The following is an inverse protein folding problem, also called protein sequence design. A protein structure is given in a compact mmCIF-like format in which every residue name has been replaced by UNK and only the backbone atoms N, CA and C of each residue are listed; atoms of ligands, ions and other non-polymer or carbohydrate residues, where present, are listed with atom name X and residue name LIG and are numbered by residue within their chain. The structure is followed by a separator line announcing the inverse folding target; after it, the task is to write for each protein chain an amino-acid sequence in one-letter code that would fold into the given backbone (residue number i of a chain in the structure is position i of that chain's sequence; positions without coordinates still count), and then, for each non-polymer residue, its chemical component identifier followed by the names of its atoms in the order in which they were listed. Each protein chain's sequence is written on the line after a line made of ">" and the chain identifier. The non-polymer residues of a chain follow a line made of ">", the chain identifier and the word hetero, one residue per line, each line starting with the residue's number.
data_IF_712039189669
#
_entry.id   IF_712039189669
#
_cell.length_a   1.000
_cell.length_b   1.000
_cell.length_c   1.000
_cell.angle_alpha   90.00
_cell.angle_beta   90.00
_cell.angle_gamma   90.00
#
_symmetry.space_group_name_H-M   'P 1'
#
loop_
_entity.id
_entity.type
_entity.pdbx_description
1 polymer ?
#
# COMPACT_ATOMS: atom_id res chain seq x y z
N UNK A 1 -10.59 21.66 -4.29
CA UNK A 1 -11.43 20.43 -4.20
C UNK A 1 -10.06 19.20 -3.84
N UNK A 2 -10.54 18.71 -2.70
CA UNK A 2 -9.45 18.07 -1.16
C UNK A 2 -8.53 17.00 -2.53
N UNK A 3 -7.44 17.21 -2.12
CA UNK A 3 -6.05 16.19 -2.09
C UNK A 3 -6.75 14.92 -1.33
N UNK A 4 -7.95 14.66 -0.83
CA UNK A 4 -8.51 13.35 -0.55
C UNK A 4 -9.66 12.68 -1.14
N UNK A 5 -10.03 13.19 -2.20
CA UNK A 5 -10.53 12.90 -3.62
C UNK A 5 -9.38 11.26 -4.13
N UNK A 6 -8.49 12.51 -4.61
CA UNK A 6 -7.32 11.73 -5.45
C UNK A 6 -6.41 10.44 -4.89
N UNK A 7 -6.54 10.76 -3.19
CA UNK A 7 -5.95 9.12 -2.49
C UNK A 7 -6.93 8.59 -2.09
N UNK A 8 -8.11 8.38 -2.21
CA UNK A 8 -9.52 7.96 -1.71
C UNK A 8 -9.37 6.40 -3.15
N UNK A 9 -9.63 7.62 -4.39
CA UNK A 9 -9.77 6.22 -5.42
C UNK A 9 -8.55 5.65 -5.81
N UNK A 10 -7.12 5.53 -5.68
CA UNK A 10 -6.15 4.76 -5.51
C UNK A 10 -6.10 3.76 -4.27
N UNK A 11 -6.89 4.05 -3.29
CA UNK A 11 -6.87 3.07 -1.84
C UNK A 11 -8.14 2.26 -2.51
N UNK A 12 -8.88 2.60 -2.75
CA UNK A 12 -10.23 1.65 -3.27
C UNK A 12 -9.58 0.52 -4.31
N UNK A 13 -9.07 1.07 -5.26
CA UNK A 13 -8.02 0.14 -5.79
C UNK A 13 -7.51 -1.44 -5.20
N UNK A 14 -6.81 -0.51 -4.65
CA UNK A 14 -5.86 -1.41 -4.13
C UNK A 14 -6.47 -2.93 -3.42
N UNK A 15 -7.64 -2.52 -3.10
CA UNK A 15 -8.67 -4.01 -2.46
C UNK A 15 -9.64 -4.79 -3.04
N UNK A 16 -9.90 -4.32 -4.31
CA UNK A 16 -10.17 -5.31 -5.21
C UNK A 16 -9.14 -5.82 -6.54
N UNK A 17 -8.04 -5.08 -6.46
CA UNK A 17 -7.01 -6.67 -6.65
C UNK A 17 -6.50 -7.14 -5.83
N UNK A 18 -6.58 -6.77 -4.65
CA UNK A 18 -6.39 -7.99 -3.50
C UNK A 18 -7.22 -9.00 -3.42
N UNK A 19 -8.50 -8.33 -3.63
CA UNK A 19 -9.78 -9.61 -3.52
C UNK A 19 -9.25 -10.44 -5.07
N UNK A 20 -9.01 -9.97 -5.94
CA UNK A 20 -9.53 -10.86 -7.44
C UNK A 20 -8.19 -11.73 -6.93
N UNK A 21 -7.02 -11.72 -6.33
CA UNK A 21 -6.73 -13.00 -5.60
C UNK A 21 -6.96 -13.50 -5.03
N UNK A 22 -8.11 -13.57 -3.84
CA UNK A 22 -8.86 -14.26 -3.03
C UNK A 22 -10.21 -14.71 -3.45
N UNK A 23 -10.92 -14.04 -3.85
CA UNK A 23 -12.18 -14.96 -4.37
C UNK A 23 -13.28 -13.74 -4.87
N UNK A 24 -14.01 -13.97 -5.39
CA UNK A 24 -14.80 -13.06 -6.06
C UNK A 24 -16.48 -12.92 -5.07
N UNK A 25 -16.41 -11.59 -4.49
CA UNK A 25 -17.71 -10.61 -4.33
C UNK A 25 -17.78 -9.28 -4.69
N UNK A 26 -18.77 -8.73 -5.44
CA UNK A 26 -18.87 -7.59 -5.52
C UNK A 26 -19.20 -6.78 -4.47
N UNK A 27 -18.76 -5.20 -4.57
CA UNK A 27 -18.90 -4.08 -3.49
C UNK A 27 -19.13 -2.73 -4.15
N UNK A 28 -19.90 -1.99 -3.04
CA UNK A 28 -20.95 -1.02 -3.07
C UNK A 28 -20.21 0.18 -2.23
N UNK A 29 -19.25 0.33 -1.55
CA UNK A 29 -18.32 1.06 -0.78
C UNK A 29 -17.02 1.12 -1.34
N UNK A 30 -16.37 2.43 -1.21
CA UNK A 30 -14.90 2.91 -0.98
C UNK A 30 -14.60 2.23 -0.10
N UNK A 31 -13.51 1.32 0.12
CA UNK A 31 -12.96 1.00 1.13
C UNK A 31 -11.45 1.89 1.40
N UNK A 32 -10.81 2.25 2.85
CA UNK A 32 -9.91 3.28 3.67
C UNK A 32 -8.79 2.98 3.82
N UNK A 33 -7.39 2.74 3.83
CA UNK A 33 -6.48 2.05 4.36
C UNK A 33 -5.50 3.12 4.84
N UNK A 34 -4.73 2.94 6.11
CA UNK A 34 -3.48 3.53 6.13
C UNK A 34 -2.84 2.49 6.60
N UNK A 35 -1.44 2.52 6.04
CA UNK A 35 -0.85 1.64 6.39
C UNK A 35 0.82 1.94 7.09
N UNK A 36 0.26 1.31 8.06
CA UNK A 36 1.91 1.70 9.19
C UNK A 36 2.60 1.07 9.48
N UNK A 37 3.78 0.86 8.34
CA UNK A 37 5.08 -0.70 8.32
C UNK A 37 5.67 -0.50 9.63
N UNK A 38 5.62 -0.41 10.65
CA UNK A 38 6.31 -0.55 11.40
C UNK A 38 7.08 -1.32 11.87
N UNK A 39 9.16 -1.23 11.32
CA UNK A 39 9.62 -2.75 11.20
C UNK A 39 10.15 -3.09 12.30
N UNK A 40 9.10 -3.17 13.45
CA UNK A 40 9.86 -3.68 14.75
C UNK A 40 9.01 -4.67 14.98
N UNK A 41 9.64 -6.46 15.23
CA UNK A 41 9.22 -7.54 15.52
C UNK A 41 8.04 -7.78 17.13
N UNK A 42 8.26 -6.27 17.99
CA UNK A 42 7.21 -6.63 19.22
C UNK A 42 6.19 -5.85 18.38
N UNK A 43 4.78 -6.96 17.77
CA UNK A 43 3.36 -6.48 17.87
C UNK A 43 2.24 -5.48 19.23
N UNK A 44 2.76 -4.93 19.17
CA UNK A 44 2.35 -4.21 19.92
C UNK A 44 0.25 -3.71 19.54
N UNK A 45 -0.34 -3.35 20.57
CA UNK A 45 -1.68 -3.41 20.32
C UNK A 45 -2.42 -2.12 18.92
N UNK A 46 -1.31 -1.29 18.28
CA UNK A 46 -1.49 -0.47 17.59
C UNK A 46 -2.35 -0.43 16.26
N UNK A 47 -2.32 -1.98 16.18
CA UNK A 47 -2.47 -2.33 14.57
C UNK A 47 -4.37 -2.23 14.52
N UNK A 48 -4.71 -2.93 15.39
CA UNK A 48 -6.14 -3.01 15.55
C UNK A 48 -7.12 -2.20 15.07
N UNK A 49 -6.61 -0.54 15.13
CA UNK A 49 -7.25 0.90 14.38
C UNK A 49 -6.59 1.59 14.04
N UNK A 50 -5.81 1.04 13.60
CA UNK A 50 -4.24 2.11 12.83
C UNK A 50 -4.56 2.95 11.41
N UNK A 51 -6.05 3.15 10.98
CA UNK A 51 -6.67 4.09 10.54
C UNK A 51 -6.48 5.43 10.89
N UNK A 52 -5.92 6.11 10.30
CA UNK A 52 -6.32 8.03 10.71
C UNK A 52 -7.66 8.44 10.25
N UNK A 53 -8.24 8.03 9.78
CA UNK A 53 -9.23 8.18 8.90
C UNK A 53 -10.36 7.89 8.92
N UNK A 54 -11.01 6.59 10.03
CA UNK A 54 -11.46 5.70 10.01
C UNK A 54 -11.56 4.75 11.45
N UNK A 55 -12.57 4.30 12.21
CA UNK A 55 -12.21 3.71 13.24
C UNK A 55 -12.50 2.10 12.69
N UNK A 56 -12.14 1.46 11.63
CA UNK A 56 -12.24 0.14 11.02
C UNK A 56 -11.05 -0.65 12.03
N UNK A 57 -11.71 -1.58 12.57
CA UNK A 57 -10.56 -2.66 13.49
C UNK A 57 -9.93 -3.70 12.65
N UNK A 58 -9.07 -4.11 12.43
CA UNK A 58 -8.15 -4.96 12.08
C UNK A 58 -8.40 -6.83 12.66
N UNK A 59 -8.54 -6.93 11.56
CA UNK A 59 -8.74 -8.57 12.19
C UNK A 59 -7.51 -9.63 12.26
N UNK A 60 -7.16 -10.64 13.15
CA UNK A 60 -6.22 -11.64 13.58
C UNK A 60 -5.92 -12.29 12.77
N UNK A 61 -6.13 -12.44 11.62
CA UNK A 61 -6.27 -14.09 10.37
C UNK A 61 -4.90 -13.72 9.93
N UNK A 62 -3.76 -13.52 10.92
CA UNK A 62 -2.07 -13.66 10.15
C UNK A 62 -1.58 -12.02 9.91
N UNK A 63 -0.49 -11.56 9.03
CA UNK A 63 -0.46 -10.56 9.31
C UNK A 63 -1.42 -9.79 9.06
N UNK A 64 -1.79 -8.26 9.84
CA UNK A 64 -2.87 -7.97 10.14
C UNK A 64 -3.08 -7.08 8.79
N UNK A 65 -4.31 -7.22 8.45
CA UNK A 65 -4.58 -6.58 6.49
C UNK A 65 -6.73 -6.18 7.38
N UNK A 66 -6.51 -5.24 6.56
CA UNK A 66 -7.94 -4.39 7.12
C UNK A 66 -8.97 -5.74 6.12
N UNK A 67 -9.86 -5.35 6.87
CA UNK A 67 -10.68 -6.33 6.72
C UNK A 67 -11.84 -5.43 5.61
N UNK A 68 -12.34 -5.88 4.08
CA UNK A 68 -13.20 -5.67 3.48
C UNK A 68 -14.49 -5.68 3.73
N UNK A 69 -15.17 -4.49 4.55
CA UNK A 69 -16.21 -4.59 5.13
C UNK A 69 -17.64 -3.98 4.13
N UNK A 70 -18.47 -5.40 4.35
CA UNK A 70 -19.65 -4.66 3.43
C UNK A 70 -20.29 -3.01 4.04
N UNK A 71 -20.14 -2.97 5.30
CA UNK A 71 -20.89 -2.13 5.26
C UNK A 71 -19.64 -0.79 5.83
N UNK A 72 -20.35 0.31 5.90
CA UNK A 72 -20.01 1.81 6.00
C UNK A 72 -19.30 1.96 7.49
N UNK A 73 -18.02 2.19 7.90
CA UNK A 73 -17.18 2.45 9.21
C UNK A 73 -17.26 3.55 9.70
N UNK A 74 -17.74 4.16 10.76
CA UNK A 74 -17.62 6.00 10.95
C UNK A 74 -16.33 6.46 10.68
N UNK A 75 -16.24 7.64 10.06
CA UNK A 75 -14.98 7.98 9.61
C UNK A 75 -14.51 9.22 11.22
N UNK A 76 -13.10 9.04 10.93
CA UNK A 76 -12.74 10.04 12.12
C UNK A 76 -12.70 11.39 12.13
N UNK A 77 -13.02 12.17 12.66
CA UNK A 77 -12.96 13.66 12.86
C UNK A 77 -12.04 13.97 14.02
N UNK A 78 -12.17 15.55 13.24
CA UNK A 78 -10.73 16.18 14.70
C UNK A 78 -11.17 16.40 16.05
N UNK A 79 -12.89 16.16 16.15
CA UNK A 79 -13.12 15.82 17.42
C UNK A 79 -13.54 14.55 18.29
N UNK A 80 -13.36 13.78 17.15
CA UNK A 80 -13.24 12.24 17.94
C UNK A 80 -12.07 12.14 17.85
N UNK A 81 -10.99 12.43 17.51
CA UNK A 81 -9.56 12.27 17.72
C UNK A 81 -8.93 12.82 18.35
N UNK A 82 -9.47 14.47 19.35
CA UNK A 82 -9.27 15.28 20.23
C UNK A 82 -9.90 13.92 21.98
N UNK A 83 -10.75 13.59 21.48
CA UNK A 83 -11.59 12.83 22.42
C UNK A 83 -10.67 11.30 22.99
N UNK A 84 -10.27 10.47 22.12
CA UNK A 84 -9.53 9.60 21.96
C UNK A 84 -8.00 9.81 22.09
N UNK A 85 -7.63 10.78 22.13
CA UNK A 85 -6.53 11.27 22.36
C UNK A 85 -6.70 11.49 24.07
N UNK A 86 -7.57 12.27 24.63
CA UNK A 86 -7.33 12.66 25.92
C UNK A 86 -7.74 11.64 26.56
N UNK A 87 -8.35 10.65 25.61
CA UNK A 87 -8.52 9.38 26.53
C UNK A 87 -7.84 8.23 27.28
N UNK A 88 -6.16 8.21 25.64
CA UNK A 88 -5.52 7.59 25.97
C UNK A 88 -4.26 8.29 26.94
N UNK A 89 -4.65 9.58 27.25
CA UNK A 89 -4.07 10.34 28.34
C UNK A 89 -4.06 10.01 29.79
N UNK A 90 -5.92 9.78 29.71
CA UNK A 90 -6.36 9.82 31.06
C UNK A 90 -6.02 8.45 31.59
N UNK A 91 -5.73 7.51 30.56
CA UNK A 91 -5.63 6.14 30.77
C UNK A 91 -3.84 5.94 30.79
N UNK A 92 -3.25 6.77 30.94
CA UNK A 92 -1.93 6.89 30.72
C UNK A 92 -1.08 5.58 32.06
N UNK A 93 -1.50 5.67 33.05
CA UNK A 93 -1.30 5.68 34.23
C UNK A 93 -1.71 4.08 34.94
N UNK A 94 -2.71 3.64 33.81
CA UNK A 94 -3.76 2.27 34.62
C UNK A 94 -2.39 1.02 33.58
N UNK A 95 -2.05 -0.14 35.39
CA UNK A 95 -2.04 -1.17 35.17
C UNK A 95 -2.39 -2.55 33.80
N UNK A 96 -1.98 -1.57 32.34
CA UNK A 96 -2.33 -2.66 31.08
C UNK A 96 -0.85 -2.98 30.88
N UNK A 97 -0.83 -4.29 30.18
CA UNK A 97 0.19 -5.01 28.81
C UNK A 97 0.26 -3.54 28.02
N UNK A 98 -0.81 -2.91 27.21
CA UNK A 98 -1.04 -1.94 26.80
C UNK A 98 -1.27 -0.71 26.98
N UNK A 99 0.02 0.00 27.69
CA UNK A 99 -0.21 0.66 28.83
C UNK A 99 0.14 2.57 28.09
N UNK A 100 -0.75 2.46 26.47
CA UNK A 100 -0.86 4.03 25.99
C UNK A 100 -1.20 4.67 24.59
N UNK A 101 -2.15 3.58 24.47
CA UNK A 101 -3.26 4.08 23.48
C UNK A 101 -4.88 3.62 23.52
N UNK A 102 -5.73 4.20 22.75
CA UNK A 102 -7.51 4.47 23.07
C UNK A 102 -7.57 4.68 21.46
N UNK A 103 -8.67 3.56 20.76
CA UNK A 103 -8.11 3.02 19.64
C UNK A 103 -7.34 3.82 18.80
N UNK A 104 -6.26 3.32 18.62
CA UNK A 104 -5.09 3.54 17.96
C UNK A 104 -4.27 5.04 17.59
N UNK A 105 -5.26 6.09 18.84
CA UNK A 105 -4.16 7.11 19.25
C UNK A 105 -3.47 6.91 20.42
N UNK A 106 -2.08 7.48 20.19
CA UNK A 106 -1.27 7.32 21.70
C UNK A 106 -1.74 8.05 22.48
N UNK A 107 -2.64 9.65 22.72
CA UNK A 107 -2.03 10.61 23.23
C UNK A 107 -2.22 11.68 22.58
N UNK A 108 -2.41 12.97 23.11
CA UNK A 108 -2.28 14.46 22.92
C UNK A 108 -0.92 14.60 21.99
N UNK A 109 -1.08 15.25 20.96
CA UNK A 109 -0.14 15.80 19.74
C UNK A 109 0.26 17.00 20.30
N UNK A 110 1.31 17.76 19.89
CA UNK A 110 1.52 19.33 19.68
C UNK A 110 0.57 19.84 18.70
N UNK A 111 0.26 18.85 17.53
CA UNK A 111 -0.15 19.34 16.31
C UNK A 111 -1.20 19.37 16.20
N UNK A 112 -2.07 19.26 17.31
CA UNK A 112 -2.95 19.47 18.07
C UNK A 112 -3.98 20.96 18.93
N UNK A 113 -2.18 21.52 18.64
CA UNK A 113 -3.01 22.79 19.07
C UNK A 113 -2.36 23.95 18.31
N UNK A 114 -2.49 23.34 16.79
CA UNK A 114 -1.83 24.52 15.55
C UNK A 114 -3.50 24.72 15.37
N UNK A 115 -4.16 26.53 15.08
CA UNK A 115 -5.44 26.62 15.02
C UNK A 115 -5.66 26.78 14.09
N UNK A 116 -5.34 26.33 12.64
CA UNK A 116 -5.54 26.52 11.52
C UNK A 116 -4.66 25.17 11.17
N UNK A 117 -4.54 24.04 11.50
CA UNK A 117 -4.50 22.51 11.12
C UNK A 117 -5.56 21.44 11.24
N UNK A 118 -5.92 21.09 10.48
CA UNK A 118 -6.92 19.86 10.82
C UNK A 118 -6.15 18.88 10.92
N UNK A 119 -5.88 17.83 12.10
CA UNK A 119 -5.24 16.53 12.24
C UNK A 119 -5.84 15.84 11.11
N UNK A 120 -6.82 15.42 10.50
CA UNK A 120 -7.22 14.46 10.24
C UNK A 120 -7.06 14.79 8.61
N UNK A 121 -7.48 15.58 8.25
CA UNK A 121 -7.22 15.95 6.35
C UNK A 121 -5.68 17.06 6.22
N UNK A 122 -4.74 17.49 7.21
CA UNK A 122 -3.94 17.82 6.97
C UNK A 122 -3.43 17.27 6.92
N UNK A 123 -2.67 16.03 6.60
CA UNK A 123 -1.63 15.25 6.50
C UNK A 123 -1.81 14.29 5.02
N UNK A 124 -1.00 14.75 4.37
CA UNK A 124 -0.48 14.21 2.79
C UNK A 124 0.06 12.70 2.91
N UNK A 125 -1.05 12.47 2.10
CA UNK A 125 -0.43 10.72 1.92
C UNK A 125 0.79 10.62 0.64
N UNK A 126 1.83 10.14 1.66
CA UNK A 126 3.20 10.46 0.81
C UNK A 126 2.90 9.23 -0.24
N UNK A 127 3.12 9.27 -1.39
CA UNK A 127 3.56 8.41 -2.44
C UNK A 127 4.37 6.88 -2.27
N UNK A 128 5.64 7.32 -1.68
CA UNK A 128 6.88 7.03 -1.71
C UNK A 128 6.17 5.52 -0.61
N UNK A 129 6.04 6.20 0.42
CA UNK A 129 5.43 4.94 1.68
C UNK A 129 4.04 3.82 1.21
N UNK A 130 3.33 4.73 0.86
CA UNK A 130 1.96 3.75 0.13
C UNK A 130 2.14 3.29 -1.04
N UNK A 131 2.81 3.20 -1.80
CA UNK A 131 2.47 2.87 -3.22
C UNK A 131 4.07 2.15 -3.43
N UNK A 132 4.89 2.75 -2.81
CA UNK A 132 6.78 2.10 -3.32
C UNK A 132 7.04 1.14 -2.13
N UNK A 133 7.25 1.88 -1.11
CA UNK A 133 7.60 1.15 -0.05
C UNK A 133 6.47 0.21 0.63
N UNK A 134 5.36 0.45 0.24
CA UNK A 134 3.96 -0.31 0.77
C UNK A 134 3.48 -1.22 0.06
N UNK A 135 2.58 -1.12 -1.36
CA UNK A 135 2.15 -1.84 -2.42
C UNK A 135 2.55 -2.68 -2.79
N UNK A 136 3.71 -2.09 -3.85
CA UNK A 136 4.35 -2.96 -4.91
C UNK A 136 5.41 -3.41 -4.26
N UNK A 137 6.24 -3.27 -3.27
CA UNK A 137 7.19 -4.11 -2.31
C UNK A 137 6.23 -5.55 -2.16
N UNK A 138 4.93 -4.83 -1.08
CA UNK A 138 4.60 -6.10 -0.50
C UNK A 138 4.00 -6.80 -1.77
N UNK A 139 3.72 -6.70 -2.97
CA UNK A 139 2.79 -6.79 -4.13
C UNK A 139 4.11 -8.16 -4.82
N UNK A 140 5.03 -7.55 -4.93
CA UNK A 140 5.96 -8.55 -5.55
C UNK A 140 6.56 -9.55 -4.33
N UNK A 141 7.03 -8.93 -3.03
CA UNK A 141 7.48 -10.31 -1.98
C UNK A 141 5.95 -11.13 -2.15
N UNK A 142 4.62 -10.84 -1.81
CA UNK A 142 3.76 -12.07 -2.71
C UNK A 142 3.83 -12.60 -3.28
N UNK A 143 4.29 -12.08 -4.48
CA UNK A 143 4.37 -12.64 -6.21
C UNK A 143 5.83 -14.13 -6.09
N UNK A 144 6.37 -13.48 -5.01
CA UNK A 144 8.14 -14.31 -5.28
C UNK A 144 7.88 -15.32 -4.04
N UNK A 145 6.39 -15.42 -3.41
CA UNK A 145 6.71 -15.93 -2.57
C UNK A 145 6.43 -17.96 -2.90
N UNK A 146 6.89 -18.63 -1.78
CA UNK A 146 7.31 -19.80 -2.58
C UNK A 146 5.91 -21.14 -2.52
N UNK A 147 5.10 -20.34 -2.25
CA UNK A 147 3.13 -20.64 -2.22
C UNK A 147 2.34 -20.31 -3.64
N UNK A 148 3.39 -19.15 -4.12
CA UNK A 148 2.60 -18.55 -5.24
C UNK A 148 3.10 -19.03 -6.27
N UNK A 149 3.23 -20.20 -6.60
CA UNK A 149 3.95 -20.79 -7.99
C UNK A 149 2.91 -20.72 -9.08
N UNK A 150 1.85 -20.79 -9.02
CA UNK A 150 0.54 -20.73 -9.81
C UNK A 150 0.09 -19.20 -10.42
N UNK A 151 1.18 -18.11 -9.78
CA UNK A 151 1.23 -16.94 -10.53
C UNK A 151 1.84 -16.82 -11.75
N UNK A 152 2.82 -17.68 -11.86
CA UNK A 152 3.85 -18.15 -13.12
C UNK A 152 3.46 -18.64 -13.92
N UNK A 153 3.84 -18.51 -14.86
CA UNK A 153 3.80 -19.35 -15.89
C UNK A 153 4.44 -20.87 -16.23
N UNK A 154 3.84 -21.90 -15.98
CA UNK A 154 4.67 -23.12 -16.04
C UNK A 154 5.78 -23.61 -14.73
N UNK A 155 5.08 -23.03 -13.54
CA UNK A 155 6.56 -23.47 -11.94
C UNK A 155 5.59 -24.15 -11.61
N UNK A 156 6.79 -25.55 -11.83
CA UNK A 156 6.27 -26.65 -11.04
C UNK A 156 7.12 -26.94 -9.40
N UNK A 157 8.51 -26.46 -9.58
CA UNK A 157 9.33 -26.85 -8.79
C UNK A 157 10.50 -25.54 -8.22
N UNK A 158 10.60 -25.86 -7.19
CA UNK A 158 12.03 -24.47 -6.33
C UNK A 158 13.42 -24.37 -7.54
N UNK A 159 13.70 -25.47 -8.48
CA UNK A 159 14.40 -24.96 -9.38
C UNK A 159 13.96 -24.07 -10.19
N UNK A 160 12.67 -24.24 -10.76
CA UNK A 160 11.80 -23.21 -11.34
C UNK A 160 11.70 -21.42 -11.58
N UNK A 161 12.20 -21.53 -9.74
CA UNK A 161 12.00 -20.04 -9.27
C UNK A 161 13.56 -19.33 -9.36
N UNK A 162 14.44 -20.48 -9.20
CA UNK A 162 15.93 -19.51 -9.66
C UNK A 162 16.04 -19.54 -10.80
N UNK A 163 15.34 -20.25 -11.64
CA UNK A 163 15.61 -20.00 -13.10
C UNK A 163 14.39 -18.82 -13.63
N UNK A 164 14.04 -18.19 -13.00
CA UNK A 164 12.97 -17.32 -13.01
C UNK A 164 13.53 -16.04 -12.78
N UNK A 165 14.29 -16.14 -11.39
CA UNK A 165 14.57 -14.54 -10.71
C UNK A 165 15.80 -14.57 -12.10
N UNK A 166 16.80 -15.46 -12.21
CA UNK A 166 17.92 -15.28 -13.11
C UNK A 166 17.67 -14.82 -14.62
N UNK A 167 16.30 -15.45 -14.82
CA UNK A 167 15.85 -14.41 -15.74
C UNK A 167 15.45 -13.11 -16.20
N UNK A 168 14.48 -13.15 -15.02
CA UNK A 168 14.01 -11.33 -14.54
C UNK A 168 15.53 -10.58 -14.62
N UNK A 169 16.30 -11.13 -13.50
CA UNK A 169 17.75 -10.79 -13.45
C UNK A 169 18.84 -9.61 -15.00
N UNK A 170 18.55 -11.22 -15.59
CA UNK A 170 18.95 -11.13 -16.93
C UNK A 170 18.28 -9.59 -18.05
N UNK A 171 17.13 -9.77 -17.90
CA UNK A 171 16.28 -8.89 -18.23
C UNK A 171 16.62 -7.34 -17.62
N UNK A 172 16.17 -7.43 -16.95
CA UNK A 172 16.55 -6.50 -15.97
C UNK A 172 17.83 -5.41 -16.18
N UNK A 173 19.45 -6.02 -16.07
CA UNK A 173 20.48 -5.66 -16.46
C UNK A 173 20.67 -4.93 -17.50
N UNK A 174 19.89 -5.80 -18.57
CA UNK A 174 19.75 -5.47 -19.88
C UNK A 174 19.36 -3.80 -19.96
N UNK A 175 18.80 -3.64 -18.87
CA UNK A 175 17.65 -2.48 -19.25
C UNK A 175 18.76 -1.07 -18.94
N UNK A 176 19.19 -0.26 -19.75
CA UNK A 176 20.22 0.77 -19.64
C UNK A 176 19.17 2.32 -19.01
N UNK A 177 19.61 2.86 -18.16
CA UNK A 177 18.55 3.84 -17.06
C UNK A 177 18.95 5.01 -18.11
N UNK A 178 17.90 6.18 -18.78
CA UNK A 178 17.89 7.13 -18.76
C UNK A 178 18.48 8.41 -17.36
N UNK A 179 19.54 9.17 -18.44
CA UNK A 179 20.65 10.02 -17.22
C UNK A 179 19.56 10.34 -16.06
N UNK A 180 18.38 10.52 -16.10
CA UNK A 180 17.45 11.14 -15.36
C UNK A 180 17.24 9.79 -13.79
N UNK A 181 17.66 8.54 -14.49
CA UNK A 181 17.17 7.56 -13.07
C UNK A 181 19.29 7.41 -12.88
N UNK A 182 19.77 7.66 -11.27
CA UNK A 182 20.90 7.75 -10.85
C UNK A 182 21.35 6.34 -10.47
N UNK A 183 20.39 5.42 -10.61
CA UNK A 183 21.23 3.91 -9.93
C UNK A 183 20.41 3.14 -10.42
N UNK A 184 21.69 2.16 -11.13
CA UNK A 184 22.05 0.93 -11.61
C UNK A 184 20.61 0.28 -11.36
N UNK A 185 19.87 -0.74 -11.41
CA UNK A 185 19.26 -2.00 -11.12
C UNK A 185 19.97 -2.79 -10.49
N UNK A 186 19.52 -3.65 -9.23
CA UNK A 186 19.87 -4.10 -8.71
C UNK A 186 19.14 -5.73 -8.60
N UNK A 187 19.91 -6.39 -8.30
CA UNK A 187 19.15 -8.15 -8.20
C UNK A 187 17.86 -8.16 -7.53
N UNK A 188 17.14 -8.68 -8.32
CA UNK A 188 15.53 -9.07 -7.88
C UNK A 188 15.08 -9.42 -6.54
N UNK A 189 16.68 -10.83 -6.38
CA UNK A 189 16.79 -11.08 -5.09
C UNK A 189 17.22 -10.53 -3.91
N UNK A 190 17.91 -9.33 -4.01
CA UNK A 190 17.92 -8.55 -3.12
C UNK A 190 16.54 -7.47 -2.95
N UNK A 191 15.47 -7.17 -3.35
CA UNK A 191 14.25 -6.53 -3.86
C UNK A 191 13.92 -6.32 -1.88
N UNK A 192 14.02 -6.94 -1.23
CA UNK A 192 14.02 -6.64 0.46
C UNK A 192 14.68 -5.81 0.99
N UNK A 193 15.87 -5.17 0.25
CA UNK A 193 16.70 -4.27 0.67
C UNK A 193 16.66 -3.04 -0.30
N UNK A 194 15.62 -2.87 -1.48
CA UNK A 194 15.57 -2.15 -2.38
C UNK A 194 15.29 -0.32 -1.66
N UNK A 195 15.25 1.17 -2.55
CA UNK A 195 15.08 1.63 -1.60
C UNK A 195 13.83 2.61 -2.58
N UNK A 196 13.15 3.31 -1.75
CA UNK A 196 11.65 3.95 -2.38
C UNK A 196 12.62 4.21 -4.38
N UNK A 197 13.17 4.93 -4.65
CA UNK A 197 13.92 5.07 -5.78
C UNK A 197 13.91 3.75 -6.60
N UNK A 198 14.27 2.84 -6.21
CA UNK A 198 14.11 1.19 -6.78
C UNK A 198 13.06 1.06 -7.24
N UNK A 199 12.47 1.06 -6.19
CA UNK A 199 10.77 0.31 -6.10
C UNK A 199 10.01 1.01 -7.58
N UNK A 200 10.22 2.63 -7.44
CA UNK A 200 9.56 3.44 -8.47
C UNK A 200 10.25 3.35 -9.97
N UNK A 201 11.86 3.07 -9.96
CA UNK A 201 12.02 2.39 -11.06
C UNK A 201 11.54 1.35 -11.76
N UNK A 202 11.43 0.60 -10.68
CA UNK A 202 10.64 -0.77 -10.83
C UNK A 202 8.97 -1.19 -11.63
N UNK A 203 8.93 -0.09 -10.81
CA UNK A 203 6.91 0.01 -10.98
C UNK A 203 6.54 0.99 -12.29
N UNK A 204 7.68 2.36 -12.53
CA UNK A 204 7.26 3.06 -13.82
C UNK A 204 7.80 2.28 -15.24
N UNK A 205 8.69 1.68 -15.29
CA UNK A 205 9.50 1.19 -16.04
C UNK A 205 9.85 -0.03 -16.31
N UNK A 206 10.12 -0.53 -15.30
CA UNK A 206 11.14 -2.13 -15.44
C UNK A 206 9.97 -3.37 -15.36
N UNK A 207 9.49 -3.14 -14.29
CA UNK A 207 8.42 -4.55 -13.99
C UNK A 207 7.64 -5.05 -15.05
N UNK A 208 6.62 -4.41 -15.76
CA UNK A 208 5.97 -5.11 -17.11
C UNK A 208 7.50 -6.04 -18.38
N UNK A 209 8.17 -5.09 -19.06
CA UNK A 209 9.26 -5.88 -19.76
C UNK A 209 9.69 -7.05 -19.37
N UNK A 210 10.34 -6.83 -17.91
CA UNK A 210 10.81 -8.00 -17.19
C UNK A 210 9.93 -9.28 -16.72
N UNK A 211 8.37 -8.65 -16.87
CA UNK A 211 7.50 -9.79 -16.15
C UNK A 211 7.16 -10.35 -17.33
N UNK A 212 6.83 -10.02 -18.71
CA UNK A 212 5.88 -10.00 -19.80
C UNK A 212 6.72 -11.72 -19.82
N UNK A 213 5.34 -12.61 -20.41
CA UNK A 213 5.88 -14.06 -20.80
C UNK A 213 6.27 -14.49 -19.97
N UNK A 214 6.23 -14.27 -18.57
CA UNK A 214 6.74 -14.91 -16.75
C UNK A 214 5.83 -15.23 -16.48
N UNK A 215 4.98 -14.00 -15.66
CA UNK A 215 3.88 -13.68 -14.98
C UNK A 215 2.32 -13.85 -15.80
N UNK A 216 1.64 -14.45 -15.23
CA UNK A 216 0.32 -14.94 -15.94
C UNK A 216 -0.20 -13.39 -16.37
N UNK A 217 -1.15 -13.37 -17.24
CA UNK A 217 -1.39 -12.27 -17.63
C UNK A 217 -2.85 -11.06 -16.98
N UNK A 218 -3.71 -12.24 -16.42
CA UNK A 218 -4.43 -11.29 -15.16
C UNK A 218 -3.26 -10.33 -14.38
N UNK A 219 -2.22 -10.90 -13.95
CA UNK A 219 -1.25 -10.58 -12.66
C UNK A 219 -0.62 -9.15 -13.54
N UNK A 220 -0.14 -9.75 -14.76
CA UNK A 220 0.63 -8.89 -15.47
C UNK A 220 -0.23 -7.33 -15.54
N UNK A 221 -1.32 -7.64 -16.05
CA UNK A 221 -2.46 -6.55 -16.42
C UNK A 221 -2.39 -5.14 -15.18
N UNK A 222 -2.97 -6.09 -14.14
CA UNK A 222 -2.93 -5.70 -12.39
C UNK A 222 -1.74 -4.62 -12.39
N UNK A 223 -0.74 -5.24 -12.65
CA UNK A 223 0.94 -4.55 -12.47
C UNK A 223 0.67 -3.23 -13.39
N UNK A 224 0.32 -3.54 -14.78
CA UNK A 224 0.50 -2.13 -15.45
C UNK A 224 -0.83 -1.00 -15.47
N UNK A 225 -2.05 -1.71 -14.97
CA UNK A 225 -2.95 -0.60 -14.52
C UNK A 225 -2.18 -0.10 -13.31
N UNK A 226 -1.65 -0.25 -11.88
CA UNK A 226 -1.10 0.19 -11.24
C UNK A 226 -0.04 1.43 -11.76
N UNK A 227 0.77 0.83 -12.40
CA UNK A 227 1.88 1.78 -13.07
C UNK A 227 1.04 2.82 -13.41
N UNK A 228 0.23 2.60 -15.11
CA UNK A 228 -0.14 3.61 -15.67
C UNK A 228 -0.99 4.83 -14.58
N UNK A 229 -1.98 4.03 -13.79
CA UNK A 229 -1.86 4.87 -13.08
C UNK A 229 -1.37 6.02 -11.96
N UNK A 230 -0.17 5.30 -11.36
CA UNK A 230 0.88 5.89 -10.94
C UNK A 230 1.60 6.82 -11.48
N UNK A 231 1.65 6.63 -12.71
CA UNK A 231 2.26 7.25 -13.57
C UNK A 231 1.48 8.79 -14.07
N UNK A 232 0.26 8.88 -14.25
CA UNK A 232 -0.97 9.70 -14.71
C UNK A 232 -1.01 10.89 -13.22
N UNK A 233 -0.69 10.47 -11.64
CA UNK A 233 -0.85 10.79 -10.49
C UNK A 233 0.31 11.46 -10.44
N UNK A 234 1.66 11.62 -10.99
CA UNK A 234 2.49 11.22 -10.87
C UNK A 234 3.12 13.02 -11.59
N UNK A 235 2.78 13.45 -12.73
CA UNK A 235 2.09 14.37 -13.65
C UNK A 235 2.52 15.75 -12.50
N UNK A 236 3.09 16.57 -13.39
CA UNK A 236 3.17 17.87 -12.46
C UNK A 236 1.89 18.65 -12.25
N UNK A 237 0.98 18.62 -13.53
CA UNK A 237 -0.37 19.30 -13.21
C UNK A 237 -1.28 18.03 -13.79
N UNK A 238 -3.02 17.61 -12.70
CA UNK A 238 -3.26 16.23 -12.95
C UNK A 238 -4.28 16.92 -13.06
N UNK A 239 -5.63 16.63 -14.07
CA UNK A 239 -6.74 16.92 -14.65
C UNK A 239 -7.96 16.41 -13.55
N UNK A 240 -8.76 16.59 -13.44
CA UNK A 240 -9.81 16.15 -12.77
C UNK A 240 -10.49 14.80 -13.57
N UNK A 241 -10.15 15.11 -14.51
CA UNK A 241 -10.18 13.49 -15.99
C UNK A 241 -9.62 12.42 -15.64
N UNK A 242 -7.93 13.43 -15.87
CA UNK A 242 -6.98 11.94 -15.26
C UNK A 242 -7.06 11.53 -13.95
N UNK A 243 -7.80 12.23 -13.08
CA UNK A 243 -7.89 11.48 -11.65
C UNK A 243 -9.21 10.64 -11.63
N UNK A 244 -10.27 10.29 -12.81
CA UNK A 244 -11.07 10.06 -12.91
C UNK A 244 -10.66 8.36 -13.95
N UNK A 245 -9.75 9.32 -14.68
CA UNK A 245 -9.07 7.84 -15.50
C UNK A 245 -8.09 6.74 -14.46
N UNK A 246 -7.20 6.98 -13.61
CA UNK A 246 -6.52 6.74 -12.51
C UNK A 246 -7.40 6.32 -11.98
N UNK A 247 -8.90 6.25 -11.80
CA UNK A 247 -9.84 5.85 -10.55
C UNK A 247 -10.49 4.42 -11.59
N UNK A 248 -10.61 4.42 -12.57
CA UNK A 248 -11.45 3.76 -13.42
C UNK A 248 -10.48 2.49 -14.24
N UNK A 249 -9.39 2.73 -13.94
CA UNK A 249 -7.98 1.70 -14.62
C UNK A 249 -8.41 1.15 -13.22
N UNK A 250 -8.68 0.86 -12.22
CA UNK A 250 -8.53 0.51 -10.93
C UNK A 250 -10.58 -0.34 -10.46
N UNK A 251 -11.20 -0.39 -11.32
CA UNK A 251 -12.58 -0.60 -11.39
C UNK A 251 -13.06 -1.62 -12.22
N UNK A 252 -12.15 -2.01 -13.16
CA UNK A 252 -12.08 -3.22 -14.12
C UNK A 252 -11.70 -4.18 -13.50
#
# INVERSE_FOLDING_TARGET
>A
MNSHLKIAAIICFLLDYMLDLKTKKQINSPPRVFFGFTKKKKLSFHAFYGCTFCYEKQEKTGPRCFNILSERIDERTVESTYQDARRAYEKKDEPREDKQHYKGVKGPSILMNLLYFDLINGFVVDYMHVILLGMIKSHMEYLFHSTKKQCWISMTDSIALRNLTDTIDSRLFRIQPPTGITRSPRSINDCCKWKASEWRSWLLFYCIPCLQSLLKDKYLVHLAMLSQATNILLQHFVSRAEIEEAHNLFLL
#
